data_IF_140084114952
#
_entry.id   IF_140084114952
#
_cell.length_a   1.000
_cell.length_b   1.000
_cell.length_c   1.000
_cell.angle_alpha   90.00
_cell.angle_beta   90.00
_cell.angle_gamma   90.00
#
_symmetry.space_group_name_H-M   'P 1'
#
loop_
_entity.id
_entity.type
_entity.pdbx_description
1 polymer ?
#
# COMPACT_ATOMS: atom_id res chain seq x y z
N UNK A 1 2.22 -16.56 9.06
CA UNK A 1 2.29 -16.36 7.63
C UNK A 1 2.19 -14.70 7.13
N UNK A 2 2.85 -13.88 6.94
CA UNK A 2 2.54 -12.62 6.69
C UNK A 2 2.85 -12.57 5.04
N UNK A 3 1.76 -11.77 4.86
CA UNK A 3 2.05 -11.56 3.38
C UNK A 3 2.05 -9.98 2.64
N UNK A 4 3.64 -10.05 2.17
CA UNK A 4 3.62 -8.84 1.87
C UNK A 4 2.92 -8.01 0.61
N UNK A 5 2.53 -6.73 0.47
CA UNK A 5 1.92 -5.96 -0.29
C UNK A 5 3.33 -5.02 -0.77
N UNK A 6 3.15 -5.12 -1.96
CA UNK A 6 4.15 -4.06 -2.71
C UNK A 6 4.01 -3.29 -3.86
N UNK A 7 4.77 -2.63 -4.02
CA UNK A 7 4.35 -2.10 -5.91
C UNK A 7 5.14 -2.71 -6.42
N UNK A 8 4.89 -2.94 -7.64
CA UNK A 8 5.48 -3.62 -9.39
C UNK A 8 6.38 -2.66 -9.63
N UNK A 9 7.05 -3.17 -10.73
CA UNK A 9 7.80 -1.82 -12.04
C UNK A 9 7.01 -1.68 -12.74
N UNK A 10 5.40 -1.66 -12.95
CA UNK A 10 4.28 -1.50 -13.42
C UNK A 10 3.53 -0.05 -12.94
N UNK A 11 4.07 0.12 -11.56
CA UNK A 11 3.34 1.14 -10.90
C UNK A 11 2.98 2.88 -11.37
N UNK A 12 4.33 2.71 -12.37
CA UNK A 12 4.67 3.67 -13.16
C UNK A 12 3.37 4.56 -13.93
N UNK A 13 3.02 3.42 -14.45
CA UNK A 13 1.55 3.41 -15.48
C UNK A 13 0.37 3.76 -14.72
N UNK A 14 0.52 4.09 -13.71
CA UNK A 14 -0.59 4.77 -12.36
C UNK A 14 -0.68 6.04 -12.03
N UNK A 15 0.64 7.01 -13.06
CA UNK A 15 0.66 8.29 -12.76
C UNK A 15 -0.28 8.86 -13.40
N UNK A 16 -0.62 10.09 -12.97
CA UNK A 16 0.39 10.92 -11.16
C UNK A 16 -0.05 10.49 -10.13
N UNK A 17 -1.23 9.79 -9.91
CA UNK A 17 -1.86 9.09 -9.07
C UNK A 17 -1.08 8.09 -7.54
N UNK A 18 -0.17 7.92 -8.22
CA UNK A 18 1.41 7.33 -7.08
C UNK A 18 2.06 8.18 -7.04
N UNK A 19 1.97 9.44 -7.25
CA UNK A 19 3.28 10.10 -6.48
C UNK A 19 2.91 10.85 -5.41
N UNK A 20 1.68 10.63 -4.98
CA UNK A 20 1.19 11.00 -3.39
C UNK A 20 1.36 9.91 -2.48
N UNK A 21 1.02 8.77 -2.86
CA UNK A 21 0.46 7.68 -2.46
C UNK A 21 1.20 6.44 -2.75
N UNK A 22 1.50 5.22 -2.14
CA UNK A 22 1.28 4.08 -2.60
C UNK A 22 -0.10 3.07 -3.39
N UNK A 23 -0.02 3.04 -4.38
CA UNK A 23 -0.54 2.04 -5.39
C UNK A 23 -1.70 1.26 -4.88
N UNK A 24 -1.81 0.77 -3.56
CA UNK A 24 -2.55 -0.29 -2.54
C UNK A 24 -3.63 1.17 -1.56
N UNK A 25 -2.93 2.23 -2.05
CA UNK A 25 -3.95 3.72 -0.98
C UNK A 25 -4.74 4.22 -2.19
N UNK A 26 -4.76 3.34 -3.55
CA UNK A 26 -6.11 4.19 -3.91
C UNK A 26 -7.18 3.53 -4.25
N UNK A 27 -8.38 3.99 -4.58
CA UNK A 27 -9.56 3.82 -3.88
C UNK A 27 -10.31 3.02 -5.48
N UNK A 28 -10.65 2.31 -5.13
CA UNK A 28 -11.32 1.19 -6.50
C UNK A 28 -12.52 1.62 -5.49
N UNK A 29 -13.16 2.74 -5.90
CA UNK A 29 -14.89 2.88 -5.36
C UNK A 29 -14.72 3.26 -4.30
N UNK A 30 -15.38 2.68 -3.30
CA UNK A 30 -16.10 3.25 -1.98
C UNK A 30 -14.64 3.24 -1.03
N UNK A 31 -13.30 2.15 -1.29
CA UNK A 31 -12.69 1.95 -0.62
C UNK A 31 -11.70 1.70 -0.84
N UNK A 32 -10.27 1.92 -0.65
CA UNK A 32 -8.62 1.08 -0.71
C UNK A 32 -8.83 -0.16 -1.04
N UNK A 33 -7.57 -0.38 -2.14
CA UNK A 33 -7.20 -2.16 -2.22
C UNK A 33 -6.40 -2.54 -0.69
N UNK A 34 -5.85 -1.72 0.10
CA UNK A 34 -5.54 -2.22 1.52
C UNK A 34 -6.25 -2.50 2.45
N UNK A 35 -7.24 -1.95 2.41
CA UNK A 35 -8.76 -1.97 3.12
C UNK A 35 -9.33 -3.56 2.80
N UNK A 36 -9.56 -3.55 1.25
CA UNK A 36 -9.94 -4.77 1.04
C UNK A 36 -9.06 -5.69 1.05
N UNK A 37 -7.75 -5.68 1.22
CA UNK A 37 -6.72 -6.88 1.91
C UNK A 37 -6.98 -7.25 3.27
N UNK A 38 -6.67 -6.03 4.18
CA UNK A 38 -6.85 -6.53 5.17
C UNK A 38 -8.25 -7.13 5.45
N UNK A 39 -9.60 -6.99 5.01
CA UNK A 39 -10.69 -7.99 4.94
C UNK A 39 -10.59 -9.24 4.74
N UNK A 40 -9.60 -9.60 3.88
CA UNK A 40 -9.52 -10.53 3.41
C UNK A 40 -8.14 -11.39 4.37
N UNK A 41 -7.21 -10.90 4.64
CA UNK A 41 -6.37 -11.98 5.14
C UNK A 41 -5.97 -11.10 6.49
N UNK A 42 -6.51 -10.68 7.15
CA UNK A 42 -6.55 -9.80 8.86
C UNK A 42 -5.74 -8.89 8.73
N UNK A 43 -5.51 -8.00 9.69
CA UNK A 43 -4.54 -6.76 9.49
C UNK A 43 -3.04 -6.89 9.63
N UNK A 44 -3.21 -8.11 10.87
CA UNK A 44 -1.79 -8.49 11.48
C UNK A 44 -1.13 -9.79 10.66
N UNK A 45 -1.92 -9.91 9.50
CA UNK A 45 -1.30 -10.97 8.67
C UNK A 45 -0.03 -9.69 7.10
N UNK A 46 -0.68 -8.66 7.47
CA UNK A 46 -0.49 -7.67 6.02
C UNK A 46 1.41 -7.17 6.64
N UNK A 47 2.31 -6.95 5.55
CA UNK A 47 3.46 -6.08 5.78
C UNK A 47 3.24 -5.47 4.63
N UNK A 48 4.02 -4.14 4.42
CA UNK A 48 3.70 -3.01 3.96
C UNK A 48 4.91 -2.41 3.19
N UNK A 49 5.00 -2.73 1.82
CA UNK A 49 6.56 -2.48 0.99
C UNK A 49 5.87 -0.97 0.13
N UNK A 50 6.54 -0.15 0.11
CA UNK A 50 6.45 1.19 -0.43
C UNK A 50 7.68 1.73 -1.14
N UNK A 51 7.80 1.98 -2.44
CA UNK A 51 8.91 2.59 -3.45
C UNK A 51 9.37 3.57 -2.23
N UNK A 52 10.30 4.18 -2.27
CA UNK A 52 11.43 5.24 -1.59
C UNK A 52 10.69 6.73 -2.04
N UNK A 53 9.52 6.83 -2.84
CA UNK A 53 9.41 8.02 -3.19
C UNK A 53 8.07 8.46 -2.21
N UNK A 54 7.59 7.37 -2.04
CA UNK A 54 6.13 7.80 -0.77
C UNK A 54 6.33 6.66 0.24
N UNK A 55 7.60 6.11 0.76
CA UNK A 55 7.61 5.24 1.93
C UNK A 55 7.61 6.31 3.17
N UNK A 56 7.84 7.28 3.13
CA UNK A 56 7.61 8.24 4.07
C UNK A 56 5.99 8.85 4.22
N UNK A 57 5.72 8.92 3.59
CA UNK A 57 4.20 9.18 3.62
C UNK A 57 3.49 7.77 3.79
N UNK A 58 3.73 6.89 2.87
CA UNK A 58 2.82 5.39 3.96
C UNK A 58 3.06 5.24 5.21
N UNK A 59 4.51 5.39 5.88
CA UNK A 59 4.87 5.37 7.09
C UNK A 59 3.64 6.16 8.40
N UNK A 60 3.34 7.74 7.42
CA UNK A 60 2.93 8.25 8.14
C UNK A 60 1.63 7.94 8.15
N UNK A 61 0.99 7.08 7.68
CA UNK A 61 -0.48 7.10 7.06
C UNK A 61 -1.17 5.83 7.88
N UNK A 62 -0.26 4.96 8.06
CA UNK A 62 -0.63 3.23 8.48
C UNK A 62 0.45 2.97 9.86
N UNK A 63 -0.48 2.69 10.91
CA UNK A 63 0.53 1.90 11.95
C UNK A 63 1.30 0.81 11.68
N UNK A 64 0.79 -0.09 10.37
CA UNK A 64 1.87 -0.82 10.21
C UNK A 64 3.40 -0.64 9.97
N UNK A 65 3.97 -1.52 10.18
CA UNK A 65 5.60 -1.17 9.53
C UNK A 65 5.29 -1.23 8.32
N UNK A 66 6.32 -0.20 7.77
CA UNK A 66 6.59 0.05 6.04
C UNK A 66 7.98 -0.51 5.80
N UNK A 67 8.04 -0.75 5.24
CA UNK A 67 9.68 -1.11 4.40
C UNK A 67 10.52 -2.37 5.68
N UNK A 68 9.97 -2.88 7.01
CA UNK A 68 10.61 -3.66 7.53
C UNK A 68 11.07 -4.98 7.58
#
# INVERSE_FOLDING_TARGET
>A
MQICLFEDKHVSGLRPLVESRAAYDLRLGGRTILETLRDVFAPDALCLHARPLVAGVTAGHHESPVNA
#
